data_IF_021454317579
#
_entry.id   IF_021454317579
#
_cell.length_a   1.000
_cell.length_b   1.000
_cell.length_c   1.000
_cell.angle_alpha   90.00
_cell.angle_beta   90.00
_cell.angle_gamma   90.00
#
_symmetry.space_group_name_H-M   'P 1'
#
loop_
_entity.id
_entity.type
_entity.pdbx_description
1 polymer ?
#
# COMPACT_ATOMS: atom_id res chain seq x y z
N UNK A 1 -27.71 -14.00 -2.80
CA UNK A 1 -26.97 -14.29 -1.80
C UNK A 1 -25.77 -14.74 -2.38
N UNK A 2 -25.21 -14.94 -3.64
CA UNK A 2 -23.51 -15.49 -4.20
C UNK A 2 -22.74 -14.72 -4.53
N UNK A 3 -23.37 -13.14 -4.98
CA UNK A 3 -21.80 -12.57 -4.91
C UNK A 3 -21.43 -11.83 -3.28
N UNK A 4 -21.90 -12.28 -2.45
CA UNK A 4 -21.17 -11.83 -1.24
C UNK A 4 -20.80 -13.44 -0.31
N UNK A 5 -20.92 -14.26 -0.56
CA UNK A 5 -20.39 -15.18 -0.69
C UNK A 5 -18.93 -15.15 -1.19
N UNK A 6 -18.94 -15.01 -2.48
CA UNK A 6 -17.69 -14.79 -3.38
C UNK A 6 -16.51 -14.14 -2.81
N UNK A 7 -17.52 -12.91 -2.59
CA UNK A 7 -16.43 -11.85 -2.24
C UNK A 7 -15.65 -12.25 -1.01
N UNK A 8 -16.37 -12.91 0.01
CA UNK A 8 -15.80 -13.21 1.50
C UNK A 8 -14.59 -14.27 1.01
N UNK A 9 -15.25 -15.36 -0.13
CA UNK A 9 -13.80 -16.53 -0.11
C UNK A 9 -12.89 -15.94 -0.98
N UNK A 10 -13.18 -15.11 -1.43
CA UNK A 10 -12.02 -14.17 -2.56
C UNK A 10 -11.21 -13.63 -1.46
N UNK A 11 -11.71 -12.50 -0.31
CA UNK A 11 -10.76 -11.97 0.32
C UNK A 11 -10.15 -13.25 1.65
N UNK A 12 -10.62 -14.44 1.90
CA UNK A 12 -10.17 -15.54 2.47
C UNK A 12 -8.80 -16.28 1.56
N UNK A 13 -8.93 -16.38 0.34
CA UNK A 13 -8.23 -16.28 -0.24
C UNK A 13 -7.01 -15.83 -0.53
N UNK A 14 -7.16 -14.42 -0.20
CA UNK A 14 -6.34 -13.50 -0.66
C UNK A 14 -5.48 -12.77 0.86
N UNK A 15 -5.93 -13.49 1.82
CA UNK A 15 -5.50 -13.14 3.56
C UNK A 15 -4.55 -14.27 3.41
N UNK A 16 -5.01 -16.05 3.06
CA UNK A 16 -4.35 -16.86 2.60
C UNK A 16 -2.64 -17.02 1.98
N UNK A 17 -3.06 -16.48 1.04
CA UNK A 17 -2.05 -16.03 -0.16
C UNK A 17 -1.02 -15.05 0.38
N UNK A 18 -1.37 -13.64 1.57
CA UNK A 18 -0.73 -13.43 1.96
C UNK A 18 0.29 -13.66 2.96
N UNK A 19 -0.89 -14.30 3.77
CA UNK A 19 0.08 -15.02 4.80
C UNK A 19 1.24 -15.84 4.53
N UNK A 20 1.27 -16.64 3.56
CA UNK A 20 1.85 -17.36 2.71
C UNK A 20 3.39 -16.35 2.05
N UNK A 21 2.86 -15.22 1.57
CA UNK A 21 4.41 -14.48 1.19
C UNK A 21 4.40 -13.12 1.89
N UNK A 22 4.12 -13.11 2.71
CA UNK A 22 4.38 -12.29 3.86
C UNK A 22 5.57 -11.14 3.42
N UNK A 23 6.50 -12.32 3.81
CA UNK A 23 7.87 -11.72 3.69
C UNK A 23 8.05 -10.97 2.37
N UNK A 24 7.85 -11.83 1.48
CA UNK A 24 8.45 -11.41 -0.38
C UNK A 24 7.41 -10.41 -0.64
N UNK A 25 6.31 -10.37 -0.15
CA UNK A 25 5.32 -9.08 -0.23
C UNK A 25 5.73 -7.66 0.33
N UNK A 26 5.86 -7.81 1.78
CA UNK A 26 6.41 -6.41 2.36
C UNK A 26 7.62 -5.92 2.05
N UNK A 27 8.56 -6.89 1.56
CA UNK A 27 10.11 -6.75 1.14
C UNK A 27 9.77 -6.09 -0.24
N UNK A 28 8.72 -6.41 -1.22
CA UNK A 28 8.30 -6.29 -2.48
C UNK A 28 7.94 -4.60 -2.39
N UNK A 29 6.87 -4.40 -1.53
CA UNK A 29 6.65 -3.14 -1.06
C UNK A 29 7.49 -1.77 -0.38
N UNK A 30 8.19 -2.24 0.33
CA UNK A 30 9.29 -1.62 0.91
C UNK A 30 10.59 -1.22 0.01
N UNK A 31 11.35 -1.92 -1.18
CA UNK A 31 11.99 -1.74 -1.96
C UNK A 31 10.99 -0.90 -3.15
N UNK A 32 9.70 -1.06 -3.59
CA UNK A 32 9.04 -0.32 -4.52
C UNK A 32 9.29 1.21 -3.79
N UNK A 33 8.84 1.33 -2.47
CA UNK A 33 8.82 2.33 -1.46
C UNK A 33 10.24 3.37 -1.47
N UNK A 34 11.13 2.53 -1.22
CA UNK A 34 12.55 3.08 -1.09
C UNK A 34 12.76 3.44 -2.72
N UNK A 35 12.44 2.76 -3.93
CA UNK A 35 13.03 3.03 -5.10
C UNK A 35 12.06 4.69 -5.74
N UNK A 36 10.71 4.41 -5.40
CA UNK A 36 9.82 5.53 -5.15
C UNK A 36 10.19 6.89 -4.67
N UNK A 37 10.95 6.49 -3.33
CA UNK A 37 11.19 7.92 -2.40
C UNK A 37 12.08 8.51 -3.09
N UNK A 38 13.44 7.83 -3.44
CA UNK A 38 14.88 7.91 -4.14
C UNK A 38 14.47 8.77 -5.69
N UNK A 39 13.08 7.93 -6.67
CA UNK A 39 13.12 8.86 -7.64
C UNK A 39 12.52 10.47 -7.75
N UNK A 40 11.24 10.35 -6.03
CA UNK A 40 10.82 11.95 -5.91
C UNK A 40 11.86 12.36 -5.67
N UNK A 41 12.83 12.37 -4.69
CA UNK A 41 14.03 13.09 -3.94
C UNK A 41 14.70 13.72 -4.83
N UNK A 42 15.24 13.09 -5.80
CA UNK A 42 15.69 12.92 -7.49
C UNK A 42 14.61 14.27 -8.21
N UNK A 43 13.74 14.27 -8.03
CA UNK A 43 12.68 15.27 -8.86
C UNK A 43 12.74 16.30 -7.97
N UNK A 44 12.58 16.30 -6.98
CA UNK A 44 12.68 17.45 -6.16
C UNK A 44 13.59 18.29 -6.28
N UNK A 45 14.78 17.57 -6.26
CA UNK A 45 16.10 18.90 -6.54
C UNK A 45 16.39 19.19 -7.95
N UNK A 46 16.05 18.30 -9.35
CA UNK A 46 16.30 18.94 -10.00
C UNK A 46 15.04 20.30 -10.67
N UNK A 47 13.72 20.13 -9.93
CA UNK A 47 12.59 21.00 -10.22
C UNK A 47 12.84 21.82 -9.57
N UNK A 48 13.49 21.87 -8.30
CA UNK A 48 14.07 23.63 -7.34
C UNK A 48 14.66 24.11 -7.98
N UNK A 49 15.97 23.40 -8.95
CA UNK A 49 16.83 23.93 -9.10
C UNK A 49 16.16 25.00 -10.55
N UNK A 50 15.05 24.35 -11.21
CA UNK A 50 14.77 25.26 -12.34
C UNK A 50 13.51 26.31 -12.17
N UNK A 51 13.67 26.20 -10.95
CA UNK A 51 12.44 27.69 -10.22
C UNK A 51 11.26 26.51 -10.14
N UNK A 52 11.05 25.86 -10.28
CA UNK A 52 9.85 25.11 -10.38
C UNK A 52 9.11 24.79 -9.21
N UNK A 53 9.23 25.27 -7.99
CA UNK A 53 8.71 25.46 -6.75
C UNK A 53 7.44 24.64 -6.81
N UNK A 54 6.76 24.72 -7.74
CA UNK A 54 5.39 23.70 -7.28
C UNK A 54 5.06 22.38 -7.45
N UNK A 55 6.01 21.86 -8.26
CA UNK A 55 6.27 20.36 -8.65
C UNK A 55 7.22 19.85 -7.57
N UNK A 56 8.56 20.69 -6.94
CA UNK A 56 9.42 19.78 -6.33
C UNK A 56 8.66 20.38 -5.01
N UNK A 57 7.67 20.84 -4.73
CA UNK A 57 6.97 20.56 -3.09
C UNK A 57 6.10 19.01 -3.35
N UNK A 58 5.62 18.75 -4.36
CA UNK A 58 4.89 17.95 -4.38
C UNK A 58 5.55 16.67 -4.72
N UNK A 59 6.94 16.76 -5.14
CA UNK A 59 8.00 15.74 -5.34
C UNK A 59 7.95 15.27 -4.19
N UNK A 60 8.37 16.45 -3.35
CA UNK A 60 8.87 16.36 -1.75
C UNK A 60 8.21 16.18 -0.94
N UNK A 61 6.65 16.13 -0.72
CA UNK A 61 5.16 14.89 -0.25
C UNK A 61 5.72 14.03 -0.82
N UNK A 62 5.76 13.13 -2.32
CA UNK A 62 6.13 11.81 -2.30
C UNK A 62 7.21 11.34 -1.94
N UNK A 63 7.92 11.63 -1.52
CA UNK A 63 9.22 11.21 -0.77
C UNK A 63 8.92 11.55 0.32
N UNK A 64 8.73 12.04 1.44
CA UNK A 64 8.31 11.85 2.79
C UNK A 64 7.11 10.29 3.03
N UNK A 65 5.91 10.79 1.83
CA UNK A 65 5.15 9.28 2.18
C UNK A 65 6.13 7.83 1.92
N UNK A 66 6.59 8.01 0.85
CA UNK A 66 7.51 7.06 0.53
C UNK A 66 8.44 6.30 1.53
N UNK A 67 8.92 7.30 2.44
CA UNK A 67 10.14 7.17 3.25
C UNK A 67 9.39 6.82 4.87
N UNK A 68 8.66 7.27 5.05
CA UNK A 68 7.36 6.79 6.24
C UNK A 68 7.09 5.43 5.89
N UNK A 69 5.77 5.14 4.75
CA UNK A 69 6.19 3.91 4.21
C UNK A 69 6.92 2.57 4.52
N UNK A 70 8.31 3.11 4.19
CA UNK A 70 9.29 2.46 4.17
C UNK A 70 9.66 1.82 5.73
N UNK A 71 9.53 2.72 6.33
CA UNK A 71 9.74 2.82 7.76
C UNK A 71 8.63 1.25 8.33
N UNK A 72 7.62 2.09 8.29
CA UNK A 72 6.14 1.11 8.95
C UNK A 72 5.90 0.13 7.81
N UNK A 73 6.50 -0.25 6.77
CA UNK A 73 6.01 -1.76 6.41
C UNK A 73 7.47 -2.75 7.20
N UNK A 74 8.70 -1.95 7.16
CA UNK A 74 9.81 -2.68 8.19
C UNK A 74 9.07 -3.10 9.17
N UNK A 75 8.28 -2.06 10.39
CA UNK A 75 8.05 -2.79 11.16
C UNK A 75 6.28 -3.56 11.54
N UNK A 76 5.72 -3.39 9.97
CA UNK A 76 4.62 -4.64 9.55
C UNK A 76 5.01 -5.80 9.89
N UNK A 77 6.28 -5.51 8.93
CA UNK A 77 6.99 -7.19 8.75
C UNK A 77 7.57 -7.77 9.66
N UNK A 78 8.39 -6.95 10.69
CA UNK A 78 8.71 -7.67 11.97
C UNK A 78 7.86 -8.18 12.76
N UNK A 79 6.80 -7.66 12.86
CA UNK A 79 5.66 -7.11 13.71
C UNK A 79 4.40 -8.81 13.36
N UNK A 80 4.63 -9.20 11.75
CA UNK A 80 4.07 -10.25 11.59
C UNK A 80 3.79 -11.59 12.51
N UNK A 81 3.07 -12.27 12.98
CA UNK A 81 3.02 -13.59 13.46
C UNK A 81 3.63 -14.28 12.63
N UNK A 82 4.72 -15.48 12.98
CA UNK A 82 5.49 -16.53 12.69
C UNK A 82 4.57 -17.72 12.21
N UNK A 83 3.47 -17.55 13.17
CA UNK A 83 2.22 -18.83 13.27
C UNK A 83 1.18 -18.81 12.22
N UNK A 84 1.03 -17.62 11.86
CA UNK A 84 -0.02 -17.28 10.89
C UNK A 84 0.61 -18.08 9.25
N UNK A 85 1.80 -17.80 8.94
CA UNK A 85 2.92 -17.93 7.93
C UNK A 85 3.02 -19.32 8.47
N UNK A 86 3.63 -20.03 9.23
CA UNK A 86 3.30 -21.93 9.40
C UNK A 86 1.97 -22.15 9.04
N UNK A 87 0.80 -21.74 9.63
CA UNK A 87 -0.74 -22.26 9.33
C UNK A 87 -0.52 -22.13 8.10
N UNK A 88 -0.27 -20.82 7.11
CA UNK A 88 -0.84 -20.69 5.38
C UNK A 88 0.03 -22.20 4.99
N UNK A 89 1.44 -21.90 5.48
CA UNK A 89 2.24 -23.68 4.75
C UNK A 89 1.58 -24.56 4.69
N UNK A 90 0.97 -24.78 6.09
CA UNK A 90 0.62 -26.30 6.49
C UNK A 90 -0.63 -26.61 6.25
N UNK A 91 -1.49 -25.49 5.94
CA UNK A 91 -3.18 -25.95 5.67
C UNK A 91 -3.51 -25.47 4.26
N UNK A 92 -4.66 -26.07 4.42
CA UNK A 92 -5.44 -25.52 3.03
C UNK A 92 -6.43 -23.86 3.08
N UNK A 93 -6.33 -23.01 2.75
CA UNK A 93 -7.80 -22.10 2.29
C UNK A 93 -7.96 -21.83 3.93
N UNK A 94 -9.34 -23.50 3.95
CA UNK A 94 -10.20 -23.73 4.61
C UNK A 94 -9.65 -23.76 5.88
N UNK A 95 -9.03 -24.46 5.91
CA UNK A 95 -8.42 -25.00 7.38
C UNK A 95 -7.55 -23.80 8.29
N UNK A 96 -6.77 -22.92 7.21
CA UNK A 96 -5.92 -21.92 7.78
C UNK A 96 -7.42 -20.93 8.08
N UNK A 97 -7.99 -20.44 7.75
CA UNK A 97 -8.85 -19.16 7.61
C UNK A 97 -10.08 -20.09 9.35
N UNK A 98 -10.56 -21.18 9.15
CA UNK A 98 -11.28 -21.45 10.27
C UNK A 98 -10.37 -22.16 11.40
N UNK A 99 -8.97 -22.06 11.30
CA UNK A 99 -8.16 -22.49 12.27
C UNK A 99 -7.70 -21.53 13.23
N UNK A 100 -7.80 -19.87 12.61
CA UNK A 100 -7.38 -18.58 13.26
C UNK A 100 -8.61 -18.39 13.88
N UNK A 101 -8.38 -18.09 15.18
CA UNK A 101 -8.70 -17.16 16.25
C UNK A 101 -9.61 -16.06 15.91
N UNK A 102 -10.82 -14.96 16.11
CA UNK A 102 -10.86 -14.02 15.72
C UNK A 102 -10.20 -12.77 15.75
N UNK A 103 -9.05 -12.87 16.81
CA UNK A 103 -7.99 -11.56 16.32
C UNK A 103 -7.03 -12.18 15.46
N UNK A 104 -7.02 -13.73 15.47
CA UNK A 104 -6.07 -13.75 13.94
C UNK A 104 -6.48 -13.06 12.76
N UNK A 105 -7.81 -13.61 12.39
CA UNK A 105 -8.90 -13.28 11.57
C UNK A 105 -8.48 -11.86 10.94
N UNK A 106 -8.85 -11.10 11.91
CA UNK A 106 -8.56 -9.32 11.92
C UNK A 106 -7.52 -9.16 11.47
N UNK A 107 -6.22 -9.51 12.47
CA UNK A 107 -5.15 -9.35 11.79
C UNK A 107 -4.37 -9.75 10.41
N UNK A 108 -4.89 -10.95 9.88
CA UNK A 108 -5.04 -11.19 8.60
C UNK A 108 -5.54 -10.21 7.56
N UNK A 109 -6.77 -9.92 7.91
CA UNK A 109 -7.84 -8.58 7.41
C UNK A 109 -6.96 -7.25 7.27
N UNK A 110 -6.35 -7.28 8.40
CA UNK A 110 -5.64 -5.65 8.77
C UNK A 110 -4.33 -5.88 7.63
N UNK A 111 -3.63 -6.81 7.66
CA UNK A 111 -2.35 -6.79 6.69
C UNK A 111 -2.75 -6.88 5.36
N UNK A 112 -3.70 -7.51 4.89
CA UNK A 112 -4.03 -7.84 3.39
C UNK A 112 -4.43 -5.89 3.32
N UNK A 113 -5.06 -5.61 4.08
CA UNK A 113 -5.75 -4.40 3.64
C UNK A 113 -4.69 -3.21 3.55
N UNK A 114 -3.67 -3.06 4.44
CA UNK A 114 -2.99 -2.23 4.64
C UNK A 114 -1.82 -2.62 3.50
N UNK A 115 -1.39 -3.89 3.30
CA UNK A 115 -0.53 -3.98 2.00
C UNK A 115 -1.52 -3.64 0.88
N UNK A 116 -2.77 -4.25 0.28
CA UNK A 116 -2.67 -4.08 -0.65
C UNK A 116 -3.20 -2.45 -1.09
N UNK A 117 -3.98 -1.95 -0.09
CA UNK A 117 -4.94 -0.87 -0.53
C UNK A 117 -4.03 0.02 0.13
N UNK A 118 -3.65 0.44 0.92
CA UNK A 118 -2.55 0.91 1.80
C UNK A 118 -1.76 1.55 1.32
N UNK A 119 -0.70 0.45 1.49
CA UNK A 119 1.09 0.94 0.87
C UNK A 119 1.27 0.14 -1.05
N UNK A 120 0.40 -0.77 -1.26
CA UNK A 120 0.60 -1.11 -2.50
C UNK A 120 -0.60 -0.12 -3.79
N UNK A 121 -1.36 0.03 -3.55
CA UNK A 121 -2.49 0.99 -4.22
C UNK A 121 -1.73 2.54 -3.89
N UNK A 122 -1.50 3.17 -2.77
CA UNK A 122 -1.18 4.21 -2.17
C UNK A 122 0.32 5.04 -3.11
N UNK A 123 1.01 3.71 -2.69
CA UNK A 123 2.30 3.41 -3.90
C UNK A 123 1.91 3.65 -5.41
N UNK A 124 1.13 3.24 -6.03
CA UNK A 124 0.96 3.36 -7.13
C UNK A 124 0.37 4.46 -7.81
N UNK A 125 -0.52 5.15 -6.72
CA UNK A 125 -1.05 6.34 -6.98
C UNK A 125 0.15 7.31 -6.91
N UNK A 126 1.00 7.50 -6.15
CA UNK A 126 2.06 8.85 -5.80
C UNK A 126 3.24 8.22 -6.84
N UNK A 127 3.33 7.13 -7.52
CA UNK A 127 4.13 6.69 -8.77
C UNK A 127 4.32 7.66 -9.64
N UNK A 128 2.99 7.83 -10.11
CA UNK A 128 2.55 8.75 -10.99
C UNK A 128 3.16 10.22 -11.35
N UNK A 129 2.94 10.53 -9.83
CA UNK A 129 3.44 12.04 -8.80
C UNK A 129 4.91 11.88 -8.86
N UNK A 130 5.56 10.76 -8.50
CA UNK A 130 7.44 10.69 -8.90
C UNK A 130 7.67 10.61 -10.38
N UNK A 131 7.32 9.64 -10.60
CA UNK A 131 8.01 9.15 -12.00
C UNK A 131 8.07 10.04 -13.50
N UNK A 132 6.20 10.61 -13.72
CA UNK A 132 5.98 11.72 -14.93
C UNK A 132 6.75 12.88 -14.87
N UNK A 133 6.67 13.51 -13.56
CA UNK A 133 7.72 14.49 -13.65
C UNK A 133 8.85 14.49 -14.45
N UNK A 134 9.55 13.57 -13.81
CA UNK A 134 11.12 13.34 -14.08
C UNK A 134 11.51 12.72 -15.31
N UNK A 135 10.50 11.76 -16.08
CA UNK A 135 10.59 11.45 -17.25
C UNK A 135 10.03 12.80 -18.23
N UNK A 136 9.17 13.69 -18.37
CA UNK A 136 9.07 14.90 -18.78
C UNK A 136 10.31 15.58 -18.96
N UNK A 137 10.99 15.98 -17.54
CA UNK A 137 12.25 16.59 -17.75
C UNK A 137 13.22 16.14 -18.22
N UNK A 138 13.00 14.75 -18.61
CA UNK A 138 14.07 13.82 -19.53
C UNK A 138 13.68 13.72 -20.58
N UNK A 139 12.50 14.45 -21.32
CA UNK A 139 12.46 14.52 -22.38
C UNK A 139 12.43 15.54 -23.03
N UNK A 140 12.24 16.47 -21.97
CA UNK A 140 12.41 17.99 -22.32
C UNK A 140 13.63 18.31 -22.60
N UNK A 141 14.92 17.96 -22.08
CA UNK A 141 16.01 18.26 -22.38
C UNK A 141 17.21 17.43 -23.17
N UNK A 142 16.49 16.19 -23.86
CA UNK A 142 16.46 15.49 -24.94
C UNK A 142 16.04 16.06 -26.06
N UNK A 143 15.24 17.32 -26.08
CA UNK A 143 14.46 18.15 -27.34
C UNK A 143 13.13 17.13 -28.01
N UNK A 144 13.03 16.19 -27.17
CA UNK A 144 11.65 15.53 -27.77
C UNK A 144 10.16 15.60 -26.89
N UNK A 145 10.08 16.94 -26.03
CA UNK A 145 9.10 17.18 -25.55
C UNK A 145 7.98 17.11 -25.99
N UNK A 146 6.44 16.87 -26.09
CA UNK A 146 5.20 17.43 -26.94
C UNK A 146 4.72 17.85 -25.43
N UNK A 147 3.60 19.41 -25.80
CA UNK A 147 2.87 19.99 -25.07
C UNK A 147 1.28 18.75 -24.53
N UNK A 148 1.58 18.09 -25.53
CA UNK A 148 -0.07 17.16 -25.17
C UNK A 148 1.10 16.16 -24.10
N UNK A 149 2.10 15.90 -24.05
CA UNK A 149 2.43 14.75 -22.71
C UNK A 149 2.65 15.74 -21.29
N UNK A 150 2.67 16.72 -21.10
CA UNK A 150 2.94 17.95 -20.26
C UNK A 150 1.59 18.04 -19.45
N UNK A 151 0.35 18.22 -20.69
CA UNK A 151 -1.00 18.38 -20.28
C UNK A 151 -1.50 16.75 -19.59
N UNK A 152 -1.33 15.75 -20.36
CA UNK A 152 -1.32 14.68 -20.07
C UNK A 152 -0.84 14.22 -18.65
N UNK A 153 0.32 14.55 -17.85
CA UNK A 153 1.44 14.49 -16.45
C UNK A 153 0.78 15.48 -15.70
N UNK A 154 0.24 16.38 -16.41
CA UNK A 154 0.00 17.52 -15.28
C UNK A 154 -1.71 17.70 -14.79
N UNK A 155 -2.49 16.29 -15.38
CA UNK A 155 -3.79 15.83 -14.88
C UNK A 155 -3.29 14.56 -13.50
N UNK A 156 -2.53 13.96 -14.53
CA UNK A 156 -1.82 12.66 -13.90
C UNK A 156 -1.77 13.00 -12.10
N UNK A 157 -0.35 14.04 -12.21
CA UNK A 157 -0.22 14.62 -10.79
C UNK A 157 -1.33 15.19 -10.19
N UNK A 158 -2.58 15.59 -10.34
CA UNK A 158 -2.91 16.16 -9.27
C UNK A 158 -3.30 16.08 -8.26
N UNK A 159 -3.45 17.77 -7.32
CA UNK A 159 -3.37 17.44 -5.79
C UNK A 159 -4.22 16.12 -5.28
N UNK A 160 -5.07 15.77 -6.00
CA UNK A 160 -5.87 15.08 -5.48
C UNK A 160 -6.01 13.81 -5.46
N UNK A 161 -4.67 13.56 -6.31
CA UNK A 161 -4.23 11.93 -6.40
C UNK A 161 -3.09 12.24 -5.38
N UNK A 162 -2.63 13.32 -5.21
CA UNK A 162 -1.17 13.36 -4.08
C UNK A 162 -1.45 12.99 -3.02
N UNK A 163 -3.21 14.38 -2.66
CA UNK A 163 -3.49 13.50 -1.63
C UNK A 163 -4.30 12.78 -1.21
N UNK A 164 -4.84 11.32 -2.10
CA UNK A 164 -5.37 10.37 -1.95
C UNK A 164 -4.63 9.33 -1.48
N UNK A 165 -3.10 9.38 -2.07
CA UNK A 165 -1.63 8.41 -2.53
C UNK A 165 -1.68 8.52 -0.80
N UNK A 166 -1.17 10.16 -0.31
CA UNK A 166 -0.73 9.99 0.86
C UNK A 166 -1.66 9.62 2.08
N UNK A 167 -2.63 9.80 1.76
CA UNK A 167 -4.34 9.58 2.59
C UNK A 167 -4.05 7.82 2.79
N UNK A 168 -3.98 6.97 1.67
CA UNK A 168 -4.34 5.71 1.69
C UNK A 168 -2.76 5.42 2.86
N UNK A 169 -1.78 5.73 2.25
CA UNK A 169 -0.08 4.93 3.25
C UNK A 169 -0.02 6.02 4.13
N UNK A 170 -0.72 6.89 5.00
CA UNK A 170 -1.24 7.68 6.14
C UNK A 170 -1.79 6.83 7.21
N UNK A 171 -3.15 6.05 6.56
CA UNK A 171 -3.70 5.30 7.30
C UNK A 171 -3.38 3.55 7.43
N UNK A 172 -2.43 3.45 6.28
CA UNK A 172 -1.87 2.16 6.67
C UNK A 172 -0.58 2.32 7.49
N UNK A 173 -0.50 3.11 7.62
CA UNK A 173 0.89 3.45 9.05
C UNK A 173 -0.07 3.50 9.88
N UNK A 174 -0.76 4.20 10.19
CA UNK A 174 -1.43 4.74 11.47
C UNK A 174 -2.20 3.13 11.66
N UNK A 175 -2.49 2.41 11.07
CA UNK A 175 -3.09 0.69 11.22
C UNK A 175 -2.08 0.21 11.98
N UNK A 176 -1.09 0.18 11.70
CA UNK A 176 0.32 -0.20 12.03
C UNK A 176 0.90 0.50 13.46
N UNK A 177 -0.13 1.28 14.48
CA UNK A 177 0.52 2.18 15.61
C UNK A 177 -0.78 1.36 16.50
N UNK A 178 -0.15 1.71 18.09
CA UNK A 178 -1.36 0.88 18.92
C UNK A 178 -2.70 1.88 19.33
N UNK A 179 -2.84 2.69 18.56
CA UNK A 179 -4.15 3.31 19.15
C UNK A 179 -5.04 3.06 17.29
N UNK A 180 -4.24 2.63 16.40
CA UNK A 180 -4.88 2.13 14.79
C UNK A 180 -5.27 0.85 14.59
N UNK A 181 -4.16 0.45 15.34
CA UNK A 181 -4.73 -1.47 15.46
C UNK A 181 -6.16 -1.29 16.32
N UNK A 182 -6.17 -1.01 17.87
CA UNK A 182 -6.97 -0.85 18.62
C UNK A 182 -8.09 -0.46 18.01
N UNK A 183 -8.10 0.74 17.09
CA UNK A 183 -9.17 0.67 16.22
C UNK A 183 -9.74 0.02 15.15
N UNK A 184 -9.13 -0.43 14.40
CA UNK A 184 -9.26 -1.49 13.85
C UNK A 184 -10.05 -2.72 14.52
N UNK A 185 -9.80 -3.23 15.10
CA UNK A 185 -9.90 -4.24 16.15
C UNK A 185 -11.58 -3.93 16.56
N UNK A 186 -11.76 -2.65 16.75
CA UNK A 186 -13.12 -2.19 17.50
C UNK A 186 -14.00 -2.18 15.85
N UNK A 187 -13.33 -2.01 15.07
CA UNK A 187 -14.61 -2.03 13.84
C UNK A 187 -14.70 -3.24 13.49
N UNK A 188 -13.51 -3.90 13.61
CA UNK A 188 -13.93 -5.52 12.85
C UNK A 188 -14.20 -6.42 13.86
N UNK A 189 -14.81 -6.24 15.23
CA UNK A 189 -14.97 -7.18 15.96
C UNK A 189 -16.59 -7.64 15.59
N UNK A 190 -17.10 -6.91 14.89
CA UNK A 190 -18.48 -7.33 14.40
C UNK A 190 -18.33 -8.53 12.95
N UNK A 191 -17.46 -8.33 12.79
CA UNK A 191 -17.22 -8.69 11.22
C UNK A 191 -16.86 -10.45 11.58
N UNK A 192 -16.47 -10.80 13.34
CA UNK A 192 -16.36 -11.92 13.31
C UNK A 192 -17.21 -13.07 13.45
N UNK A 193 -18.87 -12.41 13.98
CA UNK A 193 -19.70 -13.32 13.92
C UNK A 193 -20.27 -14.01 12.41
N UNK A 194 -19.99 -15.06 12.13
CA UNK A 194 -20.34 -16.15 10.78
C UNK A 194 -19.64 -15.73 9.40
N UNK A 195 -18.35 -16.77 9.21
CA UNK A 195 -17.72 -16.72 7.96
C UNK A 195 -18.29 -17.87 7.36
N UNK A 196 -19.29 -17.64 6.37
CA UNK A 196 -19.82 -18.69 5.26
C UNK A 196 -18.59 -20.17 5.28
N UNK A 197 -17.69 -19.93 5.28
CA UNK A 197 -16.65 -20.28 5.11
C UNK A 197 -16.35 -21.86 5.80
N UNK A 198 -16.67 -21.30 6.97
CA UNK A 198 -16.30 -22.52 8.35
C UNK A 198 -17.68 -22.87 9.18
N UNK A 199 -18.94 -22.92 7.83
CA UNK A 199 -19.75 -23.49 8.30
C UNK A 199 -20.08 -25.22 7.83
N UNK A 200 -20.16 -26.04 8.06
CA UNK A 200 -20.12 -27.45 7.83
C UNK A 200 -20.94 -27.71 6.97
#
# INVERSE_FOLDING_TARGET
>A
MGVGVLAIVVIVGLCYYFARNAEAVYLALRMASAVFGLLAMVSTIAFAFTGRYSVAIRCTAVALAAMAAVSFIGTALENYPVEMTNLANQADIKTFWCSLLPYGRQLALLHLASAGLGFGFGLMVLAGAAILPLLIFAMHYMGASSERLERTATRLTSIGVLLLGCALIGLACYAHTQDGLAQWLGMTAKLSLGWPICAR
#
